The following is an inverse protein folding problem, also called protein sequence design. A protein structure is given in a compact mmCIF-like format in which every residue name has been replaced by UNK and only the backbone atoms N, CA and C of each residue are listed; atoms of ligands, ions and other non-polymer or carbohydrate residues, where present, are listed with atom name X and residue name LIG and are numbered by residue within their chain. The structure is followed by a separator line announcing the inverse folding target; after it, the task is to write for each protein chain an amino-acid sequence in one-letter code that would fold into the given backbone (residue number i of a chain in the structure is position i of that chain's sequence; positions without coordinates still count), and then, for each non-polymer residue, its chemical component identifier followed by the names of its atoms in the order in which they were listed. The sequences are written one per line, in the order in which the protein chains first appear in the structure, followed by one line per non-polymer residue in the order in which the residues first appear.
data_IF_800417059637
#
_entry.id   IF_800417059637
#
_cell.length_a   1.000
_cell.length_b   1.000
_cell.length_c   1.000
_cell.angle_alpha   90.00
_cell.angle_beta   90.00
_cell.angle_gamma   90.00
#
_symmetry.space_group_name_H-M   'P 1'
#
loop_
_entity.id
_entity.type
_entity.pdbx_description
1 polymer ?
#
# COMPACT_ATOMS: atom_id res chain seq x y z
N UNK A 1 12.19 4.08 -14.80
CA UNK A 1 11.53 4.77 -14.45
C UNK A 1 10.81 4.84 -15.46
N UNK A 2 8.93 5.02 -15.24
CA UNK A 2 8.07 4.64 -16.29
C UNK A 2 7.54 5.62 -17.41
N UNK A 3 8.48 6.70 -17.00
CA UNK A 3 8.10 8.19 -18.05
C UNK A 3 9.71 9.09 -17.92
N UNK A 4 10.83 8.27 -17.57
CA UNK A 4 12.09 9.19 -17.45
C UNK A 4 12.41 10.50 -16.65
N UNK A 5 11.21 10.39 -15.19
CA UNK A 5 11.82 11.18 -14.91
C UNK A 5 12.83 10.81 -13.50
N UNK A 6 14.10 11.50 -13.25
CA UNK A 6 14.81 10.92 -12.66
C UNK A 6 14.59 11.43 -10.88
N UNK A 7 14.17 10.34 -10.06
CA UNK A 7 14.16 10.50 -8.50
C UNK A 7 15.68 10.15 -7.90
N UNK A 8 16.36 10.82 -6.90
CA UNK A 8 17.06 10.78 -6.37
C UNK A 8 16.32 9.94 -4.74
N UNK A 9 17.28 9.17 -4.61
CA UNK A 9 16.63 8.39 -3.08
C UNK A 9 17.37 9.30 -1.95
N UNK A 10 17.18 9.55 -0.64
CA UNK A 10 17.94 9.60 0.32
C UNK A 10 19.09 8.88 0.69
N UNK A 11 18.41 7.59 0.40
CA UNK A 11 19.52 6.16 1.32
C UNK A 11 19.30 4.96 0.34
N UNK A 12 20.16 4.20 0.32
CA UNK A 12 20.26 3.10 -0.34
C UNK A 12 19.23 2.03 0.63
N UNK A 13 18.78 1.18 0.06
CA UNK A 13 17.71 0.63 0.71
C UNK A 13 18.28 -0.89 1.52
N UNK A 14 19.69 -0.81 0.95
CA UNK A 14 20.57 -1.81 1.88
C UNK A 14 21.08 -1.49 3.63
N UNK A 15 20.85 -0.18 3.18
CA UNK A 15 20.91 1.02 4.69
C UNK A 15 19.93 1.03 5.81
N UNK A 16 19.04 0.97 5.15
CA UNK A 16 17.79 1.15 5.52
C UNK A 16 17.08 -0.23 6.14
N UNK A 17 17.67 -1.30 5.91
CA UNK A 17 16.58 -2.85 6.26
C UNK A 17 16.55 -2.85 7.73
N UNK A 18 17.68 -2.26 8.24
CA UNK A 18 17.40 -2.51 10.12
C UNK A 18 16.86 -1.80 10.74
N UNK A 19 16.05 -0.03 9.86
CA UNK A 19 15.62 0.87 10.79
C UNK A 19 14.39 0.17 11.12
N UNK A 20 13.27 0.91 11.94
CA UNK A 20 12.13 0.36 11.84
C UNK A 20 11.23 1.75 11.41
N UNK A 21 10.48 0.94 10.73
CA UNK A 21 9.00 2.29 10.10
C UNK A 21 7.78 1.59 10.42
N UNK A 22 6.78 3.22 10.78
CA UNK A 22 5.97 2.66 11.04
C UNK A 22 5.08 2.45 9.75
N UNK A 23 5.64 3.00 8.41
CA UNK A 23 4.71 2.47 7.13
C UNK A 23 5.88 2.07 6.43
N UNK A 24 5.63 0.86 5.33
CA UNK A 24 6.59 0.91 4.13
C UNK A 24 5.33 1.08 2.98
N UNK A 25 5.38 2.61 2.22
CA UNK A 25 4.64 2.87 1.22
C UNK A 25 5.34 2.19 0.10
N UNK A 26 4.88 1.67 -0.95
CA UNK A 26 5.09 1.04 -2.25
C UNK A 26 4.85 1.90 -3.55
N UNK A 27 5.30 2.43 -4.42
CA UNK A 27 4.90 2.83 -5.47
C UNK A 27 4.58 1.72 -6.18
N UNK A 28 3.60 1.98 -7.20
CA UNK A 28 3.18 1.15 -8.50
C UNK A 28 4.50 1.22 -9.69
N UNK A 29 3.44 1.16 -10.76
CA UNK A 29 4.45 1.52 -12.12
C UNK A 29 5.70 0.34 -12.67
N UNK A 30 5.24 -0.15 -14.35
CA UNK A 30 5.85 -1.24 -14.14
C UNK A 30 7.34 -0.11 -15.73
N UNK A 31 8.67 -1.23 -15.34
CA UNK A 31 8.87 -2.50 -14.69
C UNK A 31 9.05 -2.20 -12.93
N UNK A 32 9.08 -1.07 -12.75
CA UNK A 32 9.49 -0.68 -11.14
C UNK A 32 8.36 -1.48 -9.92
N UNK A 33 7.39 -2.27 -10.35
CA UNK A 33 6.63 -3.10 -9.43
C UNK A 33 7.62 -4.26 -9.61
N UNK A 34 8.10 -4.90 -10.45
CA UNK A 34 9.16 -6.40 -10.43
C UNK A 34 10.63 -5.89 -9.92
N UNK A 35 10.80 -4.47 -10.72
CA UNK A 35 12.10 -4.97 -9.43
C UNK A 35 11.92 -4.95 -8.16
N UNK A 36 10.35 -3.96 -7.36
CA UNK A 36 10.33 -4.04 -5.80
C UNK A 36 10.14 -5.84 -5.72
N UNK A 37 9.21 -6.35 -6.20
CA UNK A 37 8.81 -7.67 -6.17
C UNK A 37 10.29 -8.42 -5.67
N UNK A 38 11.24 -8.11 -7.39
CA UNK A 38 12.77 -9.32 -7.21
C UNK A 38 13.54 -8.37 -6.26
N UNK A 39 13.16 -7.51 -5.23
CA UNK A 39 14.14 -7.45 -4.15
C UNK A 39 14.44 -7.59 -3.01
N UNK A 40 15.08 -8.96 -2.63
CA UNK A 40 14.98 -9.94 -1.23
C UNK A 40 15.02 -8.65 0.03
N UNK A 41 16.33 -7.67 -0.08
CA UNK A 41 15.89 -6.84 0.90
C UNK A 41 14.64 -6.07 1.47
N UNK A 42 13.95 -5.62 0.20
CA UNK A 42 12.60 -5.13 0.91
C UNK A 42 11.33 -6.13 1.08
N UNK A 43 11.65 -7.34 0.32
CA UNK A 43 10.40 -9.04 0.45
C UNK A 43 10.91 -8.76 2.01
N UNK A 44 12.04 -9.06 2.86
CA UNK A 44 12.30 -9.06 4.03
C UNK A 44 11.93 -8.07 5.06
N UNK A 45 12.06 -6.61 4.15
CA UNK A 45 11.32 -5.50 5.34
C UNK A 45 9.76 -5.71 5.39
N UNK A 46 9.11 -5.91 4.34
CA UNK A 46 8.14 -6.40 4.50
C UNK A 46 7.35 -7.50 5.39
N UNK A 47 7.51 -8.58 4.98
CA UNK A 47 7.67 -9.53 6.11
C UNK A 47 7.74 -9.49 7.42
N UNK A 48 8.50 -8.43 7.73
CA UNK A 48 9.09 -7.72 9.31
C UNK A 48 8.15 -6.90 9.73
N UNK A 49 7.62 -5.82 8.46
CA UNK A 49 6.73 -5.13 8.73
C UNK A 49 5.12 -5.79 8.76
N UNK A 50 4.92 -7.06 8.58
CA UNK A 50 4.00 -7.43 8.66
C UNK A 50 3.42 -7.88 10.04
N UNK A 51 5.10 -9.11 10.34
CA UNK A 51 4.64 -9.85 11.63
C UNK A 51 4.51 -8.88 12.81
N UNK A 52 5.05 -7.48 12.50
CA UNK A 52 4.72 -6.20 13.92
C UNK A 52 3.69 -5.76 13.36
N UNK A 53 2.66 -6.00 12.65
CA UNK A 53 1.38 -5.42 12.33
C UNK A 53 1.40 -3.96 12.45
N UNK A 54 2.39 -3.95 10.98
CA UNK A 54 2.62 -2.62 11.26
C UNK A 54 2.23 -2.14 10.00
N UNK A 55 1.78 -0.90 9.22
CA UNK A 55 1.13 -0.02 8.43
C UNK A 55 1.99 -0.63 7.05
N UNK A 56 1.45 -1.51 5.95
CA UNK A 56 2.00 -1.54 4.64
C UNK A 56 1.17 -0.77 3.15
N UNK A 57 1.79 0.31 2.85
CA UNK A 57 1.00 0.73 1.56
C UNK A 57 0.88 0.33 0.57
N UNK A 58 -0.09 -0.15 -0.57
CA UNK A 58 0.66 -0.20 -2.17
C UNK A 58 -0.31 0.44 -3.05
N UNK A 59 0.28 1.07 -4.33
CA UNK A 59 -0.56 1.59 -5.19
C UNK A 59 -0.66 1.13 -6.51
N UNK A 60 -1.57 1.51 -7.36
CA UNK A 60 -1.28 0.83 -8.60
C UNK A 60 -1.56 -0.53 -9.12
N UNK A 61 -0.23 -1.24 -9.76
CA UNK A 61 0.72 -2.35 -9.81
C UNK A 61 1.40 -2.89 -8.84
N UNK A 62 1.69 -2.19 -7.66
CA UNK A 62 2.17 -2.82 -6.65
C UNK A 62 1.37 -3.85 -5.75
N UNK A 63 0.32 -3.68 -5.54
CA UNK A 63 -0.76 -4.53 -4.63
C UNK A 63 -0.47 -6.25 -5.30
N UNK A 64 -0.89 -5.98 -6.57
CA UNK A 64 -1.14 -7.13 -7.74
C UNK A 64 0.59 -7.96 -7.81
N UNK A 65 1.59 -7.02 -7.99
CA UNK A 65 2.70 -7.48 -8.42
C UNK A 65 3.99 -7.59 -7.20
N UNK A 66 3.79 -7.16 -5.89
CA UNK A 66 4.23 -6.85 -5.16
C UNK A 66 3.62 -8.08 -3.55
N UNK A 67 2.39 -7.50 -3.01
CA UNK A 67 1.83 -7.87 -1.90
C UNK A 67 1.42 -9.14 -2.43
N UNK A 68 0.50 -9.08 -3.40
CA UNK A 68 -0.11 -10.47 -3.69
C UNK A 68 1.22 -11.47 -3.81
N UNK A 69 1.76 -11.79 -4.53
CA UNK A 69 3.27 -12.09 -4.96
C UNK A 69 3.95 -13.07 -3.89
N UNK A 70 4.16 -12.13 -2.80
CA UNK A 70 4.39 -12.50 -1.50
C UNK A 70 3.84 -12.68 -0.41
N UNK A 71 2.22 -13.13 -0.94
CA UNK A 71 1.05 -13.71 0.41
C UNK A 71 0.84 -12.40 1.43
N UNK A 72 1.36 -11.09 0.97
CA UNK A 72 0.56 -10.35 2.28
C UNK A 72 -0.86 -9.83 2.01
N UNK A 73 -1.21 -10.00 0.94
CA UNK A 73 -2.34 -9.90 1.02
C UNK A 73 -3.96 -11.13 0.40
N UNK A 74 -3.23 -12.31 1.34
CA UNK A 74 -3.78 -13.60 1.73
C UNK A 74 -5.03 -13.01 2.14
N UNK A 75 -6.11 -13.93 2.35
CA UNK A 75 -7.46 -13.32 2.67
C UNK A 75 -7.75 -11.97 2.86
N UNK A 76 -7.45 -10.91 2.63
CA UNK A 76 -7.21 -9.25 2.60
C UNK A 76 -8.03 -8.58 1.24
N UNK A 77 -9.29 -8.03 1.38
CA UNK A 77 -9.18 -7.02 0.90
C UNK A 77 -8.31 -6.13 0.20
N UNK A 78 -8.48 -6.14 -1.26
CA UNK A 78 -8.03 -5.18 -1.46
C UNK A 78 -8.17 -4.57 -3.03
N UNK A 79 -7.01 -3.21 -3.39
CA UNK A 79 -7.71 -2.77 -4.85
C UNK A 79 -6.18 -2.43 -5.60
N UNK A 80 -6.41 -2.41 -7.15
CA UNK A 80 -5.16 -2.18 -7.73
C UNK A 80 -5.37 -1.27 -8.90
N UNK A 81 -4.55 -1.17 -9.64
CA UNK A 81 -4.51 -0.81 -11.04
C UNK A 81 -5.55 -1.50 -12.00
N UNK A 82 -6.50 -0.41 -12.63
CA UNK A 82 -7.80 -1.13 -12.79
C UNK A 82 -7.39 -2.23 -14.31
N UNK A 83 -6.85 -2.97 -14.49
CA UNK A 83 -6.26 -4.22 -15.87
C UNK A 83 -6.65 -5.55 -15.19
N UNK A 84 -7.03 -6.03 -16.25
CA UNK A 84 -6.79 -8.00 -15.51
C UNK A 84 -5.78 -8.20 -15.41
N UNK A 85 -5.03 -7.75 -16.15
CA UNK A 85 -3.45 -8.67 -15.24
C UNK A 85 -3.00 -7.78 -13.89
N UNK A 86 -3.57 -7.00 -13.21
CA UNK A 86 -3.21 -7.26 -12.03
C UNK A 86 -4.45 -7.80 -11.31
N UNK A 87 -5.59 -7.39 -11.59
CA UNK A 87 -7.48 -7.65 -10.42
C UNK A 87 -7.15 -8.92 -10.31
N UNK A 88 -6.89 -9.79 -11.36
CA UNK A 88 -7.01 -11.17 -11.71
C UNK A 88 -5.91 -11.70 -10.31
N UNK A 89 -5.09 -11.41 -10.38
CA UNK A 89 -3.62 -11.35 -8.95
C UNK A 89 -4.00 -11.24 -7.65
N UNK A 90 -4.87 -10.32 -7.23
CA UNK A 90 -5.69 -10.15 -5.86
C UNK A 90 -6.92 -11.60 -5.80
N UNK A 91 -6.22 -11.90 -4.24
CA UNK A 91 -7.30 -13.06 -3.82
C UNK A 91 -8.56 -12.31 -4.00
N UNK A 92 -8.84 -11.23 -2.83
CA UNK A 92 -10.13 -10.72 -2.89
C UNK A 92 -10.10 -8.90 -3.32
N UNK A 93 -10.43 -9.18 -4.83
CA UNK A 93 -10.36 -8.09 -5.32
C UNK A 93 -11.39 -6.74 -5.38
N UNK A 94 -11.42 -5.89 -4.86
CA UNK A 94 -12.42 -5.01 -4.68
C UNK A 94 -12.62 -3.84 -6.07
N UNK A 95 -12.91 -3.98 -6.73
CA UNK A 95 -13.07 -2.79 -8.14
C UNK A 95 -14.48 -1.89 -8.27
N UNK A 96 -14.45 -1.29 -7.50
CA UNK A 96 -15.06 0.11 -7.61
C UNK A 96 -14.51 1.21 -7.64
N UNK A 97 -15.05 2.25 -8.43
CA UNK A 97 -14.49 3.32 -8.96
C UNK A 97 -14.98 4.07 -7.77
N UNK A 98 -15.76 4.23 -7.01
CA UNK A 98 -16.11 4.94 -5.92
C UNK A 98 -15.10 4.42 -4.57
N UNK A 99 -14.54 3.71 -4.83
CA UNK A 99 -13.69 3.08 -3.65
C UNK A 99 -12.24 3.37 -3.79
N UNK A 100 -11.57 4.85 -4.34
CA UNK A 100 -10.04 4.34 -4.37
C UNK A 100 -9.16 4.17 -2.84
N UNK A 101 -9.13 3.67 -2.27
CA UNK A 101 -8.38 3.74 -1.14
C UNK A 101 -9.85 2.49 -0.39
N UNK A 102 -8.74 1.17 -0.76
CA UNK A 102 -9.09 -0.29 0.38
C UNK A 102 -8.16 -0.38 1.91
N UNK A 103 -8.80 -0.18 2.75
CA UNK A 103 -7.73 -0.87 3.85
C UNK A 103 -7.95 -2.09 4.58
N UNK A 104 -7.45 -3.07 4.34
CA UNK A 104 -7.53 -4.53 5.54
C UNK A 104 -6.66 -4.94 6.49
N UNK A 105 -6.88 -4.73 7.73
CA UNK A 105 -5.99 -5.08 8.63
C UNK A 105 -4.83 -3.93 8.89
N UNK A 106 -3.86 -4.25 8.59
CA UNK A 106 -2.50 -3.18 8.83
C UNK A 106 -2.29 -2.92 6.86
N UNK A 107 -2.79 -2.83 5.74
CA UNK A 107 -2.65 -2.70 4.65
C UNK A 107 -3.81 -2.10 4.16
N UNK A 108 -2.81 -1.26 3.05
CA UNK A 108 -3.56 -0.02 2.36
C UNK A 108 -2.99 -0.22 0.84
N UNK A 109 -3.94 -0.33 0.59
CA UNK A 109 -4.36 -0.32 -1.23
C UNK A 109 -5.03 1.07 -1.97
N UNK A 110 -4.66 1.08 -3.51
CA UNK A 110 -5.25 2.08 -3.89
C UNK A 110 -4.70 2.23 -5.59
N UNK A 111 -5.35 2.30 -6.03
CA UNK A 111 -5.87 1.79 -7.79
C UNK A 111 -4.71 2.97 -8.88
N UNK A 112 -4.36 3.76 -8.74
CA UNK A 112 -3.68 4.23 -9.92
C UNK A 112 -2.94 5.97 -9.30
N UNK A 113 -2.47 6.83 -10.84
CA UNK A 113 -2.04 8.19 -10.59
C UNK A 113 -2.94 8.96 -9.97
N UNK A 114 -4.40 8.92 -10.91
CA UNK A 114 -5.94 9.49 -10.39
C UNK A 114 -5.72 9.55 -8.60
N UNK A 115 -5.68 8.73 -8.16
CA UNK A 115 -5.75 8.16 -6.49
C UNK A 115 -4.61 8.56 -5.83
N UNK A 116 -3.87 8.80 -6.25
CA UNK A 116 -2.23 9.13 -5.68
C UNK A 116 -2.12 9.63 -3.84
N UNK A 117 -2.83 11.01 -4.34
CA UNK A 117 -3.24 11.76 -3.40
C UNK A 117 -4.46 11.61 -2.59
N UNK A 118 -5.38 10.83 -2.50
CA UNK A 118 -5.98 10.50 -2.12
C UNK A 118 -5.45 8.85 -0.85
N UNK A 119 -4.74 8.33 -1.64
CA UNK A 119 -3.89 7.56 -0.76
C UNK A 119 -3.37 8.09 -0.08
N UNK A 120 -2.26 9.00 -0.09
CA UNK A 120 -1.41 9.73 0.45
C UNK A 120 -1.82 10.33 1.92
N UNK A 121 -3.55 10.87 1.35
CA UNK A 121 -3.99 11.69 2.90
C UNK A 121 -4.71 10.30 3.74
N UNK A 122 -4.82 9.77 3.45
CA UNK A 122 -5.31 7.84 3.76
C UNK A 122 -4.78 7.36 5.44
N UNK A 123 -2.82 7.36 4.53
CA UNK A 123 -1.82 7.24 5.13
C UNK A 123 -1.42 7.86 6.70
N UNK A 124 -1.86 9.40 5.78
CA UNK A 124 -1.57 10.37 7.28
C UNK A 124 -2.53 10.45 7.67
N UNK A 125 -4.33 9.73 7.91
CA UNK A 125 -5.23 10.07 8.43
C UNK A 125 -5.13 8.78 9.37
N UNK A 126 -4.25 7.42 9.12
CA UNK A 126 -3.89 6.58 9.95
C UNK A 126 -2.87 6.84 10.82
N UNK A 127 -1.80 7.10 10.82
CA UNK A 127 -0.65 7.12 11.03
C UNK A 127 -0.96 8.49 12.11
N UNK A 128 -1.11 9.57 11.98
CA UNK A 128 -1.11 10.97 12.50
C UNK A 128 -2.47 11.34 12.99
N UNK A 129 -3.55 10.92 12.32
CA UNK A 129 -4.92 11.74 12.77
C UNK A 129 -5.25 12.28 11.53
N UNK A 130 -7.11 11.77 11.71
CA UNK A 130 -7.87 13.22 10.85
C UNK A 130 -7.36 14.45 10.55
N UNK A 131 -7.56 15.44 11.79
CA UNK A 131 -7.09 16.61 11.67
C UNK A 131 -5.84 17.31 10.86
N UNK A 132 -5.17 16.23 11.05
CA UNK A 132 -3.76 16.60 9.88
C UNK A 132 -4.06 15.98 8.38
N UNK A 133 -4.54 15.24 8.30
CA UNK A 133 -5.32 14.90 7.06
C UNK A 133 -5.52 16.07 6.30
N UNK A 134 -7.11 16.52 6.94
CA UNK A 134 -7.59 17.62 7.17
C UNK A 134 -6.68 18.78 6.38
N UNK A 135 -5.87 18.82 7.42
CA UNK A 135 -5.03 20.44 7.63
C UNK A 135 -4.22 20.38 5.96
N UNK A 136 -4.06 19.03 5.64
CA UNK A 136 -3.20 18.81 4.67
C UNK A 136 -3.79 18.71 3.36
N UNK A 137 -5.05 18.20 3.25
CA UNK A 137 -6.37 18.24 2.09
C UNK A 137 -6.07 19.45 1.53
N UNK A 138 -6.87 20.71 2.72
CA UNK A 138 -7.26 22.03 3.03
C UNK A 138 -5.95 22.73 1.91
N UNK A 139 -4.58 22.50 2.37
CA UNK A 139 -3.94 22.88 1.80
C UNK A 139 -3.31 22.91 0.13
N UNK A 140 -3.68 21.86 -0.26
CA UNK A 140 -3.85 21.43 -1.44
C UNK A 140 -4.86 21.41 -2.56
N UNK A 141 -5.96 22.13 -1.86
CA UNK A 141 -7.32 22.63 -2.53
C UNK A 141 -8.26 21.27 -3.07
N UNK A 142 -8.35 20.09 -1.94
CA UNK A 142 -8.89 18.85 -2.17
C UNK A 142 -9.84 18.48 -1.30
N UNK A 143 -11.53 18.63 -1.50
CA UNK A 143 -12.35 18.23 -1.08
C UNK A 143 -12.52 17.22 -0.63
N UNK A 144 -12.22 16.95 0.90
CA UNK A 144 -12.27 15.77 1.32
C UNK A 144 -13.74 15.18 1.44
N UNK A 145 -14.03 13.80 0.39
CA UNK A 145 -15.10 13.49 1.29
C UNK A 145 -15.06 12.55 2.28
N UNK A 146 -15.67 12.44 2.89
CA UNK A 146 -16.33 11.94 3.83
C UNK A 146 -16.06 9.92 4.13
N UNK A 147 -16.08 9.44 2.33
CA UNK A 147 -16.09 8.43 2.26
C UNK A 147 -15.41 7.55 1.45
N UNK A 148 -13.77 7.96 1.04
CA UNK A 148 -13.21 7.47 0.22
C UNK A 148 -12.41 6.58 0.40
N UNK A 149 -12.38 5.54 1.65
CA UNK A 149 -11.36 4.95 2.12
C UNK A 149 -12.56 4.03 2.73
N UNK A 150 -12.25 2.72 2.43
CA UNK A 150 -13.20 1.34 2.69
C UNK A 150 -12.57 0.65 3.50
N UNK A 151 -12.79 0.45 4.71
CA UNK A 151 -12.37 -0.01 5.72
C UNK A 151 -12.85 -1.45 5.97
N UNK A 152 -12.22 -2.87 6.21
CA UNK A 152 -12.26 -3.98 6.42
C UNK A 152 -11.28 -4.61 7.56
N UNK A 153 -12.14 -5.25 8.02
CA UNK A 153 -11.67 -6.22 9.45
C UNK A 153 -11.65 -7.58 9.06
N UNK A 154 -10.27 -8.22 8.32
CA UNK A 154 -10.41 -9.83 8.25
C UNK A 154 -9.81 -10.02 9.38
N UNK A 155 -10.65 -10.79 10.16
CA UNK A 155 -10.15 -11.49 11.47
C UNK A 155 -8.65 -11.85 11.45
N UNK A 156 -7.66 -11.58 12.23
CA UNK A 156 -6.43 -11.96 12.13
C UNK A 156 -6.38 -13.27 12.56
N UNK A 157 -5.88 -14.42 11.67
CA UNK A 157 -5.79 -15.82 12.14
C UNK A 157 -4.75 -15.72 12.81
N UNK A 158 -5.29 -16.44 14.27
CA UNK A 158 -4.83 -16.53 15.54
C UNK A 158 -3.65 -17.02 15.49
N UNK A 159 -2.12 -16.37 16.26
CA UNK A 159 -0.96 -16.65 15.42
C UNK A 159 -0.76 -18.42 16.27
N UNK A 160 -0.42 -19.38 15.51
CA UNK A 160 -0.53 -20.26 15.32
C UNK A 160 0.91 -21.09 16.73
N UNK A 161 -0.16 -20.93 17.61
CA UNK A 161 1.47 -21.23 19.24
C UNK A 161 2.63 -22.69 18.72
N UNK A 162 4.09 -22.21 18.91
CA UNK A 162 5.12 -23.21 18.36
C UNK A 162 4.68 -24.24 19.52
N UNK A 163 4.95 -25.05 18.52
CA UNK A 163 5.23 -26.86 18.73
C UNK A 163 6.60 -26.64 18.63
#
# INVERSE_FOLDING_TARGET
MSRGVKIMADEMIGNCKDIDYDLIALPGGMPGAERLRDSETLKNMLIKQEAGNKMIGAICAAPAVVLAHHGLLDERNATCYPSPAFMEKLPKNIDDDEVPVVYDGNVMTSRGPGTALVFSLALVEKLVGDVKAEQLASLMLLDIREDWTTEFTSDAAPAEATI
#
